data_IF_169706460446
#
_entry.id   IF_169706460446
#
_cell.length_a   1.000
_cell.length_b   1.000
_cell.length_c   1.000
_cell.angle_alpha   90.00
_cell.angle_beta   90.00
_cell.angle_gamma   90.00
#
_symmetry.space_group_name_H-M   'P 1'
#
loop_
_entity.id
_entity.type
_entity.pdbx_description
1 polymer ?
#
# COMPACT_ATOMS: atom_id res chain seq x y z
N UNK A 1 21.53 -16.12 8.43
CA UNK A 1 20.87 -14.56 8.81
C UNK A 1 19.86 -14.72 9.90
N UNK A 2 19.63 -13.74 10.79
CA UNK A 2 18.73 -13.78 11.31
C UNK A 2 16.63 -13.71 10.85
N UNK A 3 16.41 -14.40 10.67
CA UNK A 3 14.99 -14.73 10.47
C UNK A 3 14.61 -13.97 11.75
N UNK A 4 13.61 -12.85 11.32
CA UNK A 4 12.65 -12.27 12.26
C UNK A 4 11.94 -13.05 12.29
N UNK A 5 11.44 -13.20 13.72
CA UNK A 5 10.38 -14.23 14.11
C UNK A 5 8.73 -13.45 13.14
N UNK A 6 8.37 -14.06 12.65
CA UNK A 6 6.74 -13.76 12.14
C UNK A 6 5.77 -13.73 12.83
N UNK A 7 5.14 -12.60 12.50
CA UNK A 7 4.26 -12.22 13.75
C UNK A 7 2.79 -12.99 13.77
N UNK A 8 2.08 -13.42 15.06
CA UNK A 8 0.87 -14.28 14.90
C UNK A 8 0.11 -13.94 15.93
N UNK A 9 -1.20 -13.86 15.32
CA UNK A 9 -2.11 -14.06 16.23
C UNK A 9 -3.16 -14.85 16.02
N UNK A 10 -3.48 -15.41 17.54
CA UNK A 10 -4.22 -16.93 17.38
C UNK A 10 -3.63 -17.55 16.71
N UNK A 11 -2.23 -17.90 16.85
CA UNK A 11 -1.61 -19.15 15.90
C UNK A 11 -1.45 -18.68 14.34
N UNK A 12 -2.15 -17.78 13.88
CA UNK A 12 -2.05 -17.43 12.43
C UNK A 12 -0.89 -16.57 12.49
N UNK A 13 -0.28 -16.80 11.25
CA UNK A 13 0.81 -15.52 10.93
C UNK A 13 -0.07 -14.77 10.12
N UNK A 14 0.15 -13.30 10.81
CA UNK A 14 -0.38 -11.91 10.31
C UNK A 14 0.55 -11.56 9.19
N UNK A 15 0.01 -11.36 7.83
CA UNK A 15 0.95 -11.12 6.36
C UNK A 15 0.16 -9.41 6.03
N UNK A 16 -0.75 -9.28 6.73
CA UNK A 16 -0.75 -7.49 6.37
C UNK A 16 -2.25 -6.98 6.70
N UNK A 17 -2.84 -6.28 6.28
CA UNK A 17 -4.12 -5.65 6.85
C UNK A 17 -4.86 -5.09 5.54
N UNK A 18 -6.33 -5.27 5.69
CA UNK A 18 -7.51 -4.86 4.86
C UNK A 18 -8.27 -3.49 5.28
N UNK A 19 -8.55 -3.04 4.96
CA UNK A 19 -10.00 -1.83 5.01
C UNK A 19 -10.79 -0.58 4.06
N UNK A 20 -11.41 -0.97 4.53
CA UNK A 20 -12.06 0.61 3.05
C UNK A 20 -12.21 1.56 3.76
N UNK A 21 -11.66 2.51 2.63
CA UNK A 21 -11.66 4.56 2.80
C UNK A 21 -12.89 4.36 2.11
N UNK A 22 -13.03 6.11 2.61
CA UNK A 22 -14.45 6.81 1.56
C UNK A 22 -13.62 7.00 0.16
N UNK A 23 -15.44 6.73 -0.94
CA UNK A 23 -15.01 7.04 -1.86
C UNK A 23 -15.05 8.38 -1.93
N UNK A 24 -14.11 9.18 -2.01
CA UNK A 24 -14.13 10.16 -2.29
C UNK A 24 -12.55 11.37 -2.34
N UNK A 25 -12.80 12.60 -2.47
CA UNK A 25 -11.51 13.08 -2.91
C UNK A 25 -10.82 13.30 -1.49
N UNK A 26 -9.48 13.41 -1.78
CA UNK A 26 -8.88 13.64 -0.69
C UNK A 26 -7.33 13.41 -0.68
N UNK A 27 -6.75 12.72 0.07
CA UNK A 27 -5.04 12.59 0.49
C UNK A 27 -4.95 11.32 1.12
N UNK A 28 -5.65 10.40 0.68
CA UNK A 28 -5.64 9.58 1.79
C UNK A 28 -4.13 7.92 1.36
N UNK A 29 -3.72 8.27 0.45
CA UNK A 29 -2.48 7.55 0.44
C UNK A 29 -1.47 7.97 1.47
N UNK A 30 -1.45 9.38 1.75
CA UNK A 30 -0.66 10.04 2.78
C UNK A 30 -1.38 9.89 4.03
N UNK A 31 -2.45 9.84 4.41
CA UNK A 31 -3.28 9.43 5.56
C UNK A 31 -2.50 7.99 6.04
N UNK A 32 -2.79 6.92 4.93
CA UNK A 32 -2.24 5.65 5.08
C UNK A 32 -0.91 5.64 6.19
N UNK A 33 -0.17 6.10 4.91
CA UNK A 33 1.33 6.04 4.67
C UNK A 33 2.05 6.73 5.88
N UNK A 34 1.47 8.12 5.99
CA UNK A 34 2.14 8.77 6.99
C UNK A 34 2.47 7.90 8.56
N UNK A 35 3.81 8.24 9.10
CA UNK A 35 4.84 7.89 10.20
C UNK A 35 5.05 6.32 9.90
N UNK A 36 5.03 6.00 8.45
CA UNK A 36 5.63 4.60 8.01
C UNK A 36 7.26 4.58 7.56
N UNK A 37 7.54 4.26 7.26
CA UNK A 37 9.02 4.11 6.24
C UNK A 37 8.94 4.36 4.94
N UNK A 38 7.98 5.03 4.27
CA UNK A 38 7.91 5.43 3.14
C UNK A 38 9.01 6.01 2.50
N UNK A 39 9.49 7.24 3.35
CA UNK A 39 10.70 8.10 2.66
C UNK A 39 11.81 6.82 2.80
N UNK A 40 12.23 5.76 2.88
CA UNK A 40 13.26 4.94 3.12
C UNK A 40 13.23 4.08 1.84
N UNK A 41 12.16 3.76 1.18
CA UNK A 41 11.86 2.76 0.19
C UNK A 41 12.23 3.22 -0.83
N UNK A 42 12.05 2.23 -1.84
CA UNK A 42 12.43 3.06 -3.65
C UNK A 42 10.82 1.95 -3.93
N UNK A 43 10.25 2.84 -4.64
CA UNK A 43 8.69 2.42 -4.99
C UNK A 43 8.83 2.07 -6.66
N UNK A 44 8.28 0.60 -6.47
CA UNK A 44 7.59 0.64 -8.38
C UNK A 44 6.28 1.18 -7.87
N UNK A 45 5.89 1.71 -8.92
CA UNK A 45 4.66 2.03 -9.32
C UNK A 45 4.11 1.50 -10.45
N UNK A 46 3.25 0.82 -10.02
CA UNK A 46 2.37 -0.26 -11.64
C UNK A 46 1.17 0.95 -12.10
N UNK A 47 0.98 -0.03 -12.92
CA UNK A 47 -0.40 0.99 -13.83
C UNK A 47 -1.59 1.32 -12.92
N UNK A 48 -2.35 1.76 -12.95
CA UNK A 48 -3.79 1.95 -11.97
C UNK A 48 -4.38 2.96 -12.86
N UNK A 49 -5.29 3.74 -11.69
CA UNK A 49 -5.74 4.86 -12.11
C UNK A 49 -5.79 5.67 -11.34
N UNK A 50 -5.66 7.53 -10.99
CA UNK A 50 -6.03 7.75 -9.50
C UNK A 50 -5.73 9.27 -10.42
N UNK A 51 -6.33 10.25 -9.91
CA UNK A 51 -6.43 11.31 -10.93
C UNK A 51 -6.11 12.57 -9.92
N UNK A 52 -5.65 13.59 -9.96
CA UNK A 52 -5.65 14.65 -8.96
C UNK A 52 -6.43 15.47 -9.27
N UNK A 53 -7.76 16.13 -8.48
CA UNK A 53 -8.17 17.35 -8.61
C UNK A 53 -8.43 18.29 -8.84
N UNK A 54 -8.92 18.57 -10.24
CA UNK A 54 -8.81 20.28 -10.74
C UNK A 54 -10.31 20.77 -10.58
N UNK A 55 -10.49 21.86 -10.02
CA UNK A 55 -12.01 22.52 -10.29
C UNK A 55 -13.17 21.62 -10.23
N UNK A 56 -12.94 21.14 -9.32
CA UNK A 56 -14.07 19.71 -8.38
C UNK A 56 -14.12 18.47 -9.61
N UNK A 57 -13.39 18.49 -10.35
CA UNK A 57 -13.39 17.77 -11.50
C UNK A 57 -12.36 16.79 -11.45
N UNK A 58 -12.15 15.27 -12.29
CA UNK A 58 -10.78 14.74 -12.27
C UNK A 58 -9.61 15.17 -13.75
N UNK A 59 -8.52 15.90 -13.12
CA UNK A 59 -7.52 16.12 -13.84
C UNK A 59 -6.57 15.77 -13.90
N UNK A 60 -5.47 15.76 -13.92
CA UNK A 60 -4.46 15.21 -14.30
C UNK A 60 -3.89 13.44 -13.46
N UNK A 61 -3.35 12.32 -14.19
CA UNK A 61 -3.09 11.59 -13.37
C UNK A 61 -1.86 11.74 -12.16
N UNK A 62 -2.79 11.12 -11.43
CA UNK A 62 -1.29 11.36 -9.81
C UNK A 62 -0.36 10.52 -10.41
N UNK A 63 0.09 9.61 -10.84
CA UNK A 63 1.05 8.47 -11.36
C UNK A 63 0.35 8.00 -12.46
N UNK A 64 1.15 9.17 -13.72
CA UNK A 64 0.98 9.64 -15.17
C UNK A 64 1.15 8.13 -16.02
N UNK A 65 2.34 7.42 -15.33
CA UNK A 65 3.14 5.81 -16.29
C UNK A 65 3.48 5.06 -14.69
N UNK A 66 3.40 3.28 -15.77
CA UNK A 66 4.25 2.69 -14.38
C UNK A 66 5.33 3.15 -14.56
N UNK A 67 5.77 3.48 -13.33
CA UNK A 67 7.74 4.09 -12.96
C UNK A 67 7.90 4.00 -11.54
N UNK A 68 9.13 4.18 -11.27
CA UNK A 68 10.03 3.99 -10.02
C UNK A 68 10.53 5.51 -9.84
N UNK A 69 9.96 5.45 -8.30
CA UNK A 69 9.88 6.71 -7.75
C UNK A 69 11.25 6.39 -6.57
N UNK A 70 12.00 7.35 -5.53
CA UNK A 70 12.28 7.37 -4.56
C UNK A 70 11.31 7.99 -3.48
N UNK A 71 11.47 7.34 -2.11
CA UNK A 71 10.33 7.93 -1.09
C UNK A 71 9.99 9.02 -0.59
N UNK A 72 10.91 9.91 -1.06
CA UNK A 72 10.62 11.23 -0.91
C UNK A 72 9.67 12.02 -2.08
N UNK A 73 10.31 11.40 -3.23
CA UNK A 73 9.50 11.29 -4.75
C UNK A 73 7.72 10.90 -4.43
N UNK A 74 7.75 10.09 -3.79
CA UNK A 74 6.36 9.56 -3.77
C UNK A 74 5.66 9.97 -2.58
N UNK A 75 6.05 10.46 -1.45
CA UNK A 75 5.78 11.58 -0.55
C UNK A 75 5.39 12.57 -1.28
N UNK A 76 5.91 13.33 -1.84
CA UNK A 76 6.08 14.74 -2.57
C UNK A 76 4.45 14.75 -3.41
N UNK A 77 4.43 13.80 -3.98
CA UNK A 77 3.18 13.27 -5.09
C UNK A 77 1.83 13.37 -4.15
N UNK A 78 2.06 12.67 -3.46
CA UNK A 78 0.78 12.17 -2.29
C UNK A 78 0.05 13.22 -1.13
N UNK A 79 0.76 14.02 -1.24
CA UNK A 79 0.79 15.13 -0.21
C UNK A 79 0.60 16.58 -0.91
N UNK A 80 0.44 16.97 -2.22
CA UNK A 80 0.97 17.95 -2.97
C UNK A 80 -0.62 18.41 -2.71
N UNK A 81 -1.50 17.91 -3.70
CA UNK A 81 -3.42 18.41 -3.84
C UNK A 81 -3.68 17.11 -3.09
N UNK A 82 -5.23 17.56 -3.52
CA UNK A 82 -6.26 16.19 -3.44
C UNK A 82 -6.27 15.67 -4.74
N UNK A 83 -6.76 14.49 -4.33
CA UNK A 83 -6.43 13.09 -5.28
C UNK A 83 -7.78 12.45 -5.16
N UNK A 84 -8.20 11.59 -6.52
CA UNK A 84 -9.55 10.46 -6.59
C UNK A 84 -8.70 9.17 -6.62
N UNK A 85 -9.16 8.17 -6.19
CA UNK A 85 -7.86 6.76 -6.51
C UNK A 85 -9.18 5.86 -6.77
N UNK A 86 -9.11 5.17 -7.89
CA UNK A 86 -9.44 4.02 -8.78
C UNK A 86 -9.23 2.86 -7.93
N UNK A 87 -7.80 2.66 -9.07
CA UNK A 87 -6.93 1.51 -8.71
C UNK A 87 -5.63 2.16 -8.67
N UNK A 88 -4.69 1.83 -7.47
CA UNK A 88 -3.81 1.91 -6.59
C UNK A 88 -2.70 0.99 -6.77
N UNK A 89 -1.09 0.90 -7.11
CA UNK A 89 -0.64 -0.43 -6.69
C UNK A 89 0.68 -0.17 -6.39
N UNK A 90 0.99 -0.04 -5.26
CA UNK A 90 2.19 0.19 -5.11
C UNK A 90 3.44 -0.41 -4.51
N UNK A 91 4.50 -0.93 -4.63
CA UNK A 91 5.57 -1.97 -4.38
C UNK A 91 6.73 -1.18 -3.66
N UNK A 92 6.61 -1.79 -2.56
CA UNK A 92 8.30 -0.53 -1.83
C UNK A 92 9.38 -1.54 -1.63
N UNK A 93 10.68 -0.84 -1.96
CA UNK A 93 11.96 -2.20 -2.27
C UNK A 93 13.28 -1.24 -0.98
N UNK A 94 13.57 -1.93 -0.68
CA UNK A 94 15.08 -1.63 0.43
C UNK A 94 15.76 -0.70 -0.75
N UNK A 95 16.26 -1.33 -1.94
CA UNK A 95 17.05 -0.29 -2.67
C UNK A 95 16.41 -0.68 -4.08
N UNK A 96 16.77 0.30 -4.89
CA UNK A 96 16.71 0.45 -6.17
C UNK A 96 16.93 -0.64 -7.27
N UNK A 97 17.98 -1.29 -6.76
CA UNK A 97 18.35 -2.45 -7.56
C UNK A 97 17.80 -3.99 -7.08
N UNK A 98 17.16 -3.70 -6.31
CA UNK A 98 16.03 -4.71 -5.94
C UNK A 98 14.74 -4.70 -6.33
N UNK A 99 14.26 -3.91 -7.16
CA UNK A 99 13.13 -3.31 -7.80
C UNK A 99 12.86 -4.26 -8.86
N UNK A 100 11.74 -5.36 -9.28
CA UNK A 100 10.96 -6.20 -10.01
C UNK A 100 9.77 -6.14 -9.83
N UNK A 101 9.39 -6.97 -10.65
CA UNK A 101 7.46 -7.56 -10.63
C UNK A 101 7.40 -8.80 -9.59
N UNK A 102 6.66 -8.34 -8.63
CA UNK A 102 5.79 -8.96 -7.84
C UNK A 102 4.41 -9.35 -8.21
N UNK A 103 3.71 -10.07 -8.25
CA UNK A 103 2.43 -10.78 -8.65
C UNK A 103 1.93 -11.46 -7.54
N UNK A 104 3.09 -12.56 -6.98
CA UNK A 104 2.06 -13.07 -5.88
C UNK A 104 2.94 -13.07 -4.33
N UNK A 105 2.31 -13.33 -3.62
CA UNK A 105 2.96 -13.73 -2.38
C UNK A 105 3.82 -14.58 -2.02
N UNK A 106 4.25 -15.18 -2.54
CA UNK A 106 5.39 -15.66 -2.70
C UNK A 106 6.21 -15.04 -3.03
N UNK A 107 6.09 -14.82 -4.03
CA UNK A 107 7.51 -13.78 -4.95
C UNK A 107 7.78 -12.54 -3.88
N UNK A 108 6.98 -11.73 -2.93
CA UNK A 108 6.72 -10.68 -2.31
C UNK A 108 8.19 -11.73 -0.74
N UNK A 109 7.42 -12.26 -0.32
CA UNK A 109 8.29 -13.04 0.60
C UNK A 109 9.78 -13.32 0.25
N UNK A 110 10.02 -14.02 -1.14
CA UNK A 110 11.21 -14.62 -1.41
C UNK A 110 12.14 -13.41 -2.14
N UNK A 111 11.35 -11.93 -2.09
CA UNK A 111 12.34 -10.76 -2.52
C UNK A 111 12.31 -9.87 -1.73
N UNK A 112 12.92 -8.51 -1.82
CA UNK A 112 13.32 -7.63 -0.80
C UNK A 112 12.19 -6.62 -1.18
N UNK A 113 10.99 -7.33 -1.55
CA UNK A 113 10.15 -6.32 -1.18
C UNK A 113 9.48 -5.88 -0.04
N UNK A 114 9.41 -5.31 0.95
CA UNK A 114 9.00 -4.92 2.24
C UNK A 114 7.66 -4.66 2.40
N UNK A 115 6.97 -3.49 1.14
CA UNK A 115 5.62 -3.19 1.54
C UNK A 115 4.81 -3.15 -0.58
N UNK A 116 3.54 -3.70 0.29
CA UNK A 116 2.58 -3.08 -1.08
C UNK A 116 1.98 -2.87 -0.60
N UNK A 117 1.01 -1.82 -1.59
CA UNK A 117 -0.59 -1.63 -1.10
C UNK A 117 -1.35 -1.56 -2.69
N UNK A 118 -2.27 -2.06 -2.12
CA UNK A 118 -3.25 -2.66 -3.66
C UNK A 118 -4.88 -1.51 -3.27
N UNK A 119 -5.16 -0.93 -4.02
CA UNK A 119 -6.13 -0.19 -3.80
C UNK A 119 -7.31 -0.37 -5.29
N UNK A 120 -8.48 -0.98 -4.76
CA UNK A 120 -9.48 -1.65 -5.80
C UNK A 120 -10.63 -0.61 -5.64
N UNK A 121 -11.45 -0.27 -6.93
CA UNK A 121 -12.67 -0.06 -6.95
C UNK A 121 -12.98 1.57 -6.09
N UNK A 122 -11.76 2.06 -5.78
CA UNK A 122 -11.98 3.51 -5.03
C UNK A 122 -11.92 3.53 -3.63
N UNK A 123 -12.14 1.78 -2.93
CA UNK A 123 -12.41 1.88 -1.74
C UNK A 123 -11.91 1.22 -0.95
N UNK A 124 -11.24 -0.04 -1.40
CA UNK A 124 -10.70 -1.69 -1.04
C UNK A 124 -9.45 -1.40 -1.19
N UNK A 125 -8.42 -1.25 -0.09
CA UNK A 125 -7.38 -1.28 0.63
C UNK A 125 -7.04 -2.50 1.09
N UNK A 126 -5.78 -3.12 0.57
CA UNK A 126 -5.12 -4.39 0.63
C UNK A 126 -3.34 -3.81 0.62
N UNK A 127 -2.99 -3.91 2.46
CA UNK A 127 -2.00 -3.73 2.50
C UNK A 127 -0.93 -5.37 3.03
N UNK A 128 0.21 -5.21 2.55
CA UNK A 128 0.94 -6.29 2.99
C UNK A 128 2.22 -5.72 3.33
N UNK A 129 3.11 -6.32 4.56
CA UNK A 129 4.16 -5.69 5.55
C UNK A 129 5.22 -6.54 5.81
N UNK A 130 6.48 -6.97 5.68
CA UNK A 130 7.14 -7.62 6.07
C UNK A 130 7.53 -7.50 8.02
N UNK A 131 7.48 -6.18 7.95
CA UNK A 131 7.24 -4.98 9.58
C UNK A 131 5.98 -5.40 10.45
N UNK A 132 6.11 -5.76 11.08
CA UNK A 132 4.75 -5.94 11.71
C UNK A 132 4.74 -4.81 12.73
N UNK A 133 5.44 -4.11 13.02
CA UNK A 133 5.52 -2.36 13.59
C UNK A 133 4.03 -2.17 12.39
N UNK A 134 4.82 -1.74 11.35
CA UNK A 134 4.25 -1.00 10.30
C UNK A 134 2.64 -1.30 10.07
N UNK A 135 2.52 -2.81 10.16
CA UNK A 135 0.72 -3.14 10.12
C UNK A 135 0.23 -2.63 11.45
N UNK A 136 0.79 -3.06 12.46
CA UNK A 136 -0.05 -2.21 14.02
C UNK A 136 -0.44 -0.94 13.60
N UNK A 137 0.96 -0.13 13.59
CA UNK A 137 0.29 1.29 13.22
C UNK A 137 -0.60 1.82 12.01
N UNK A 138 -0.65 0.87 10.97
CA UNK A 138 -1.78 1.49 10.21
C UNK A 138 -2.60 0.87 10.54
N UNK A 139 -3.30 -0.24 11.13
CA UNK A 139 -4.33 -0.80 11.98
C UNK A 139 -5.20 0.62 12.94
N UNK A 140 -4.37 1.02 13.61
CA UNK A 140 -4.81 2.14 14.74
C UNK A 140 -4.97 3.17 13.95
N UNK A 141 -4.19 3.45 12.73
CA UNK A 141 -4.11 4.57 11.83
C UNK A 141 -5.87 4.57 11.24
N UNK A 142 -6.17 3.44 11.10
CA UNK A 142 -7.01 3.11 10.10
C UNK A 142 -8.54 3.33 11.35
N UNK A 143 -8.29 2.61 12.33
CA UNK A 143 -9.41 2.93 13.44
C UNK A 143 -9.69 4.44 13.65
N UNK A 144 -9.00 5.10 13.99
CA UNK A 144 -8.91 6.41 14.54
C UNK A 144 -9.16 7.33 13.14
N UNK A 145 -8.93 7.05 11.83
CA UNK A 145 -9.42 7.45 10.65
C UNK A 145 -10.89 7.43 10.73
N UNK A 146 -11.77 6.31 11.09
CA UNK A 146 -12.91 6.06 10.78
C UNK A 146 -13.37 5.14 9.34
N UNK A 147 -11.91 4.50 9.27
CA UNK A 147 -12.13 3.32 7.85
C UNK A 147 -12.81 2.24 8.63
N UNK A 148 -13.28 1.59 7.60
CA UNK A 148 -14.29 0.65 7.53
C UNK A 148 -13.89 -1.04 7.53
N UNK A 149 -14.65 -1.98 7.75
CA UNK A 149 -14.06 -3.29 7.45
C UNK A 149 -12.48 -3.42 7.44
N UNK A 150 -11.84 -2.77 9.04
CA UNK A 150 -10.56 -3.36 9.09
C UNK A 150 -10.53 -4.59 9.95
N UNK A 151 -9.53 -5.47 8.90
CA UNK A 151 -9.24 -7.13 9.53
C UNK A 151 -7.60 -6.99 9.28
N UNK A 152 -6.88 -7.74 9.75
CA UNK A 152 -5.83 -8.16 9.51
C UNK A 152 -5.67 -8.99 8.18
N UNK A 153 -5.13 -9.48 7.88
CA UNK A 153 -4.76 -10.40 6.61
C UNK A 153 -3.59 -11.20 7.25
N UNK A 154 -3.97 -12.98 7.24
CA UNK A 154 -3.49 -14.18 8.06
C UNK A 154 -3.12 -15.26 7.28
N UNK A 155 -1.89 -16.00 7.06
CA UNK A 155 -1.99 -17.22 6.06
C UNK A 155 -3.61 -18.23 6.30
N UNK A 156 -4.66 -17.90 6.99
CA UNK A 156 -5.88 -18.78 7.29
C UNK A 156 -6.73 -17.78 6.29
N UNK A 157 -6.99 -16.39 6.13
CA UNK A 157 -8.19 -15.95 5.52
C UNK A 157 -7.74 -15.13 4.67
N UNK A 158 -6.07 -15.39 4.09
CA UNK A 158 -5.89 -14.74 3.06
C UNK A 158 -6.50 -14.99 1.55
N UNK A 159 -7.75 -14.93 0.82
CA UNK A 159 -8.29 -15.03 -0.43
C UNK A 159 -7.60 -14.53 -1.78
N UNK A 160 -6.80 -14.03 -1.75
CA UNK A 160 -5.97 -13.30 -2.60
C UNK A 160 -5.00 -14.21 -3.20
N UNK A 161 -5.12 -14.20 -4.61
CA UNK A 161 -3.92 -15.38 -6.08
C UNK A 161 -3.19 -14.49 -6.28
N UNK A 162 -3.40 -12.99 -6.41
CA UNK A 162 -2.38 -12.33 -6.84
C UNK A 162 -2.21 -10.89 -6.17
N UNK A 163 -0.90 -10.61 -6.13
CA UNK A 163 -0.31 -8.68 -5.90
C UNK A 163 -0.57 -8.10 -6.96
N UNK A 164 -1.93 -7.86 -7.33
CA UNK A 164 -1.99 -6.85 -8.24
C UNK A 164 -3.51 -6.36 -8.12
N UNK A 165 -3.34 -5.07 -8.05
CA UNK A 165 -4.44 -4.30 -8.32
C UNK A 165 -5.64 -4.37 -9.17
N UNK A 166 -5.56 -4.92 -10.68
CA UNK A 166 -6.55 -4.86 -11.42
C UNK A 166 -5.74 -5.79 -12.74
#
# INVERSE_FOLDING_TARGET
GNKKEKWRKGGSQVRGISFEIPNNYGKYLFEILDGTNIKKLTWKIGGGESYFIENNTLGNPLFPTTCILDGKGLQKEITKEDYYLIFVDLKGFLNKSDVREITTYQEFVESECQFVLLLVDSSYVTIYSKDSKTIKQIFSKAITSGYKNIEYITDENDTRTTLIAF
#
